data_IF_939711250549
#
_entry.id   IF_939711250549
#
_cell.length_a   1.000
_cell.length_b   1.000
_cell.length_c   1.000
_cell.angle_alpha   90.00
_cell.angle_beta   90.00
_cell.angle_gamma   90.00
#
_symmetry.space_group_name_H-M   'P 1'
#
loop_
_entity.id
_entity.type
_entity.pdbx_description
1 polymer ?
#
# COMPACT_ATOMS: atom_id res chain seq x y z
N UNK A 1 3.08 8.31 6.15
CA UNK A 1 3.02 9.26 5.15
C UNK A 1 1.50 9.85 5.56
N UNK A 2 1.15 11.17 6.23
CA UNK A 2 0.35 11.47 6.50
C UNK A 2 0.25 12.75 5.59
N UNK A 3 -0.91 13.15 5.27
CA UNK A 3 -1.15 14.00 4.03
C UNK A 3 -0.54 15.20 4.68
N UNK A 4 -0.70 15.93 5.93
CA UNK A 4 -0.29 17.02 6.81
C UNK A 4 1.01 17.15 6.34
N UNK A 5 1.67 16.12 7.09
CA UNK A 5 3.16 15.93 6.80
C UNK A 5 3.36 16.58 5.49
N UNK A 6 3.24 15.95 4.34
CA UNK A 6 3.92 16.58 3.40
C UNK A 6 3.48 17.62 2.70
N UNK A 7 1.93 18.29 3.63
CA UNK A 7 1.68 20.02 3.12
C UNK A 7 2.22 20.68 4.06
N UNK A 8 2.89 20.33 5.38
CA UNK A 8 3.90 21.18 5.77
C UNK A 8 5.63 20.97 5.22
N UNK A 9 5.96 20.01 4.64
CA UNK A 9 6.80 19.82 3.96
C UNK A 9 7.45 20.61 2.51
N UNK A 10 6.58 20.73 2.05
CA UNK A 10 5.99 20.99 0.77
C UNK A 10 5.55 22.59 0.71
N UNK A 11 5.05 22.81 1.30
CA UNK A 11 3.83 24.03 1.32
C UNK A 11 2.86 23.84 0.54
N UNK A 12 2.22 22.68 0.38
CA UNK A 12 1.13 22.20 -0.78
C UNK A 12 -0.12 22.46 0.36
N UNK A 13 -1.67 22.83 -0.69
CA UNK A 13 -2.59 22.35 0.42
C UNK A 13 -2.48 20.80 0.72
N UNK A 14 -3.25 20.64 2.01
CA UNK A 14 -2.95 19.08 2.43
C UNK A 14 -4.36 17.79 1.36
N UNK A 15 -4.99 18.91 0.74
CA UNK A 15 -6.08 18.21 0.07
C UNK A 15 -5.20 17.53 -1.16
N UNK A 16 -4.36 18.54 -1.90
CA UNK A 16 -3.37 18.18 -2.93
C UNK A 16 -2.62 16.87 -2.25
N UNK A 17 -1.79 16.96 -1.58
CA UNK A 17 -0.96 15.97 -1.00
C UNK A 17 -1.58 15.15 -0.34
N UNK A 18 -3.09 14.59 -0.38
CA UNK A 18 -4.03 13.48 -0.24
C UNK A 18 -4.32 12.79 -1.69
N UNK A 19 -4.35 13.70 -2.95
CA UNK A 19 -4.75 12.99 -3.95
C UNK A 19 -3.84 12.56 -4.70
N UNK A 20 -2.46 12.94 -4.38
CA UNK A 20 -1.13 12.85 -4.98
C UNK A 20 -0.59 11.20 -4.19
N UNK A 21 -1.27 11.31 -2.83
CA UNK A 21 -0.91 10.05 -2.21
C UNK A 21 -1.50 9.08 -2.35
N UNK A 22 -2.73 9.19 -2.79
CA UNK A 22 -3.83 8.04 -3.40
C UNK A 22 -3.29 7.91 -4.67
N UNK A 23 -2.93 8.46 -5.83
CA UNK A 23 -2.96 8.57 -7.18
C UNK A 23 -1.21 7.47 -7.11
N UNK A 24 -0.67 8.03 -6.27
CA UNK A 24 0.78 7.21 -6.43
C UNK A 24 0.65 6.25 -6.06
N UNK A 25 0.43 6.00 -4.71
CA UNK A 25 -0.46 4.81 -3.94
C UNK A 25 -1.23 3.52 -4.54
N UNK A 26 -1.81 4.07 -5.39
CA UNK A 26 -2.75 3.38 -6.28
C UNK A 26 -1.93 2.98 -7.43
N UNK A 27 -0.97 3.77 -8.08
CA UNK A 27 -0.26 3.25 -8.90
C UNK A 27 1.09 2.44 -9.01
N UNK A 28 1.88 2.62 -7.82
CA UNK A 28 2.95 1.90 -6.88
C UNK A 28 1.93 0.46 -6.82
N UNK A 29 0.96 -0.06 -5.75
CA UNK A 29 -0.28 -1.24 -5.95
C UNK A 29 -0.10 -1.64 -7.20
N UNK A 30 -0.89 -0.93 -8.42
CA UNK A 30 -1.16 -1.81 -9.31
C UNK A 30 0.17 -2.34 -10.83
N UNK A 31 1.23 -0.96 -10.88
CA UNK A 31 2.27 -1.49 -11.47
C UNK A 31 3.03 -2.29 -10.91
N UNK A 32 3.72 -2.59 -9.77
CA UNK A 32 5.06 -2.95 -9.18
C UNK A 32 4.30 -4.33 -8.88
N UNK A 33 4.94 -5.30 -9.40
CA UNK A 33 5.10 -7.03 -9.57
C UNK A 33 5.20 -7.38 -8.32
N UNK A 34 5.85 -6.58 -8.10
CA UNK A 34 6.37 -7.06 -6.23
C UNK A 34 5.42 -6.97 -5.27
N UNK A 35 4.59 -6.25 -5.23
CA UNK A 35 2.98 -6.03 -4.52
C UNK A 35 2.47 -7.25 -4.96
N UNK A 36 2.11 -7.55 -6.38
CA UNK A 36 1.43 -8.21 -6.81
C UNK A 36 2.06 -9.88 -6.29
N UNK A 37 3.28 -10.03 -6.58
CA UNK A 37 4.15 -11.65 -5.91
C UNK A 37 4.04 -11.78 -3.94
N UNK A 38 3.92 -10.49 -3.27
CA UNK A 38 3.31 -10.53 -2.20
C UNK A 38 2.23 -11.22 -1.76
N UNK A 39 0.98 -10.29 -2.30
CA UNK A 39 -0.09 -11.15 -2.54
C UNK A 39 -0.20 -12.19 -2.66
N UNK A 40 0.09 -12.44 -3.71
CA UNK A 40 -0.50 -13.85 -3.94
C UNK A 40 0.61 -14.95 -3.19
N UNK A 41 1.87 -14.76 -2.54
CA UNK A 41 2.46 -15.45 -1.88
C UNK A 41 2.23 -15.76 -0.45
N UNK A 42 1.20 -14.44 -0.37
CA UNK A 42 0.39 -14.62 1.08
C UNK A 42 -0.89 -15.68 0.85
N UNK A 43 -1.59 -15.25 -0.03
CA UNK A 43 -3.05 -15.28 -0.07
C UNK A 43 -2.31 -17.55 -0.53
N UNK A 44 -1.74 -17.59 -1.33
CA UNK A 44 -0.97 -19.16 -1.60
C UNK A 44 -1.00 -19.98 -0.47
N UNK A 45 0.03 -18.90 0.45
CA UNK A 45 0.12 -19.80 1.86
C UNK A 45 -1.25 -19.75 2.62
N UNK A 46 -1.71 -19.18 2.72
CA UNK A 46 -3.65 -18.86 3.55
C UNK A 46 -4.41 -20.12 3.24
N UNK A 47 -4.54 -19.82 1.82
CA UNK A 47 -5.12 -20.96 1.08
C UNK A 47 -4.29 -22.57 1.33
N UNK A 48 -3.19 -22.58 1.27
CA UNK A 48 -2.51 -24.09 1.68
C UNK A 48 -2.72 -24.21 3.14
N UNK A 49 -2.66 -23.52 4.39
CA UNK A 49 -3.13 -23.50 5.46
C UNK A 49 -4.80 -23.71 5.48
N UNK A 50 -5.36 -23.01 4.80
CA UNK A 50 -6.85 -23.47 5.07
C UNK A 50 -7.41 -25.14 4.58
N UNK A 51 -6.65 -25.61 3.66
CA UNK A 51 -6.97 -26.63 2.89
C UNK A 51 -6.42 -28.22 3.83
N UNK A 52 -4.82 -27.59 4.42
CA UNK A 52 -4.40 -28.24 5.58
C UNK A 52 -4.75 -28.95 6.78
N UNK A 53 -5.94 -27.44 7.35
CA UNK A 53 -6.25 -27.66 8.59
C UNK A 53 -8.14 -27.79 8.43
N UNK A 54 -8.66 -28.22 8.45
CA UNK A 54 -10.02 -27.86 8.10
C UNK A 54 -10.54 -28.22 9.55
N UNK A 55 -11.34 -26.63 9.80
CA UNK A 55 -11.82 -26.43 10.71
C UNK A 55 -11.03 -25.08 11.35
N UNK A 56 -10.13 -24.20 10.95
CA UNK A 56 -9.57 -23.18 10.96
C UNK A 56 -9.51 -22.47 10.54
N UNK A 57 -11.17 -21.83 9.88
CA UNK A 57 -11.26 -20.96 8.87
C UNK A 57 -11.09 -19.65 9.47
N UNK A 58 -11.34 -19.40 10.00
CA UNK A 58 -11.32 -18.18 11.01
C UNK A 58 -9.89 -17.62 11.21
N UNK A 59 -8.94 -18.56 11.31
CA UNK A 59 -7.39 -18.19 11.51
C UNK A 59 -7.07 -17.87 10.09
N UNK A 60 -7.65 -18.87 9.03
CA UNK A 60 -7.42 -18.68 7.49
C UNK A 60 -7.94 -16.94 7.22
N UNK A 61 -8.89 -16.65 7.64
CA UNK A 61 -9.59 -15.42 7.39
C UNK A 61 -8.54 -14.14 7.99
N UNK A 62 -7.62 -13.89 9.15
CA UNK A 62 -6.91 -13.46 10.33
C UNK A 62 -5.55 -13.56 9.28
N UNK A 63 -5.13 -14.29 8.44
CA UNK A 63 -3.81 -14.22 7.76
C UNK A 63 -4.48 -13.87 6.51
N UNK A 64 -5.48 -13.80 6.08
CA UNK A 64 -5.82 -13.41 4.99
C UNK A 64 -6.04 -11.71 5.00
N UNK A 65 -6.51 -11.33 6.14
CA UNK A 65 -6.87 -10.15 5.97
C UNK A 65 -5.40 -9.16 6.84
N UNK A 66 -4.77 -10.12 7.64
CA UNK A 66 -3.37 -9.38 8.09
C UNK A 66 -2.25 -9.43 6.45
N UNK A 67 -2.44 -10.23 5.77
CA UNK A 67 -2.29 -10.32 4.11
C UNK A 67 -2.64 -8.79 3.15
N UNK A 68 -3.50 -8.71 3.24
CA UNK A 68 -3.94 -7.51 2.63
C UNK A 68 -3.86 -6.65 3.22
N UNK A 69 -3.41 -5.88 4.55
CA UNK A 69 -2.82 -4.89 5.23
C UNK A 69 -1.50 -4.49 4.93
N UNK A 70 -0.73 -5.83 5.08
CA UNK A 70 1.00 -5.50 4.56
C UNK A 70 0.86 -5.42 3.29
N UNK A 71 0.10 -6.15 2.31
CA UNK A 71 -0.24 -5.68 0.98
C UNK A 71 -0.23 -3.72 0.99
N UNK A 72 -0.80 -3.76 1.39
CA UNK A 72 -1.42 -2.27 1.67
C UNK A 72 -0.20 -1.35 1.77
N UNK A 73 0.29 -1.68 2.95
CA UNK A 73 1.32 -1.16 3.82
C UNK A 73 2.65 -1.01 2.84
N UNK A 74 3.13 -1.98 1.96
CA UNK A 74 3.74 -2.55 0.75
C UNK A 74 3.60 -1.74 -0.26
N UNK A 75 2.64 -1.24 -0.79
CA UNK A 75 1.91 -0.20 -1.42
C UNK A 75 2.67 1.26 -1.02
N UNK A 76 2.38 1.72 0.29
CA UNK A 76 2.71 3.16 0.26
C UNK A 76 4.30 3.46 0.66
N UNK A 77 4.75 2.22 0.55
CA UNK A 77 6.05 2.66 1.07
C UNK A 77 6.47 2.19 -0.39
N UNK A 78 6.40 1.58 -1.06
CA UNK A 78 6.93 1.69 -2.53
C UNK A 78 6.25 3.01 -3.37
N UNK A 79 5.32 3.70 -2.98
CA UNK A 79 4.73 5.07 -3.75
C UNK A 79 5.48 6.20 -2.59
N UNK A 80 6.36 5.93 -1.38
CA UNK A 80 6.60 7.15 -0.67
C UNK A 80 7.89 8.06 -2.00
N UNK A 81 8.80 7.22 -2.14
CA UNK A 81 9.75 8.13 -3.21
C UNK A 81 9.05 8.82 -4.41
N UNK A 82 8.12 8.46 -5.07
CA UNK A 82 7.16 8.92 -6.12
C UNK A 82 6.39 10.12 -5.89
N UNK A 83 5.77 9.77 -4.83
CA UNK A 83 5.18 11.15 -3.88
C UNK A 83 6.05 11.93 -3.42
N UNK A 84 7.08 12.08 -2.46
CA UNK A 84 7.86 13.01 -2.61
C UNK A 84 8.31 13.79 -3.66
N UNK A 85 8.79 13.16 -5.21
CA UNK A 85 9.38 13.55 -5.88
C UNK A 85 8.29 14.65 -7.08
N UNK A 86 6.78 13.65 -6.91
CA UNK A 86 5.40 14.36 -7.30
C UNK A 86 5.78 15.91 -6.35
N UNK A 87 5.10 15.55 -4.93
CA UNK A 87 4.93 16.93 -4.31
C UNK A 87 5.78 18.01 -4.70
N UNK A 88 7.55 17.55 -4.86
CA UNK A 88 8.61 18.58 -5.24
C UNK A 88 8.48 19.41 -6.15
N UNK A 89 7.82 18.65 -7.77
CA UNK A 89 8.00 19.46 -8.40
C UNK A 89 6.36 20.49 -8.93
N UNK A 90 5.53 20.09 -7.53
CA UNK A 90 4.55 21.23 -7.92
C UNK A 90 4.61 21.94 -6.53
N UNK A 91 5.60 21.79 -6.05
CA UNK A 91 6.33 22.95 -4.85
C UNK A 91 7.17 24.15 -5.75
N UNK A 92 7.60 23.87 -6.56
CA UNK A 92 8.61 24.16 -7.68
C UNK A 92 7.84 25.00 -9.01
N UNK A 93 6.64 24.93 -8.76
CA UNK A 93 5.93 25.72 -10.10
C UNK A 93 4.34 26.08 -9.64
#
# INVERSE_FOLDING_TARGET
MEPEVISEEYGIPAAQAREIIWRETRRALLRRWQAWAWLGTTLGLALVLHLAQPGNGVYALLIGAGALLVWYQVGRFLAEPAVHAAARSRSAA
#
